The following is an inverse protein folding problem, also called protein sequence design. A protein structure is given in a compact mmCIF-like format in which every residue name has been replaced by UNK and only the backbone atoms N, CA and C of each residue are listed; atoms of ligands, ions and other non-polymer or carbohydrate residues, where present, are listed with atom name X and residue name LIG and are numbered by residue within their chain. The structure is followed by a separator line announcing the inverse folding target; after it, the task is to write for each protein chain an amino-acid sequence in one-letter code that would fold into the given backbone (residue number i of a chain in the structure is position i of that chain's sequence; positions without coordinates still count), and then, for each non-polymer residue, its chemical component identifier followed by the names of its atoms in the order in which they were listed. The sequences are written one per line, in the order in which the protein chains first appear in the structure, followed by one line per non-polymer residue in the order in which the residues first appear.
data_IF_306942718182
#
_entry.id   IF_306942718182
#
_cell.length_a   1.000
_cell.length_b   1.000
_cell.length_c   1.000
_cell.angle_alpha   90.00
_cell.angle_beta   90.00
_cell.angle_gamma   90.00
#
_symmetry.space_group_name_H-M   'P 1'
#
loop_
_entity.id
_entity.type
_entity.pdbx_description
1 polymer ?
#
# COMPACT_ATOMS: atom_id res chain seq x y z
N UNK A 1 -5.39 -16.07 -8.25
CA UNK A 1 -6.47 -15.72 -7.99
C UNK A 1 -6.79 -14.31 -8.04
N UNK A 2 -8.33 -14.08 -8.65
CA UNK A 2 -8.37 -12.76 -9.26
C UNK A 2 -7.57 -11.28 -8.99
N UNK A 3 -7.55 -11.21 -7.71
CA UNK A 3 -7.54 -9.86 -6.53
C UNK A 3 -6.07 -10.03 -6.62
N UNK A 4 -4.96 -10.94 -6.38
CA UNK A 4 -3.47 -11.52 -6.84
C UNK A 4 -3.29 -10.89 -8.19
N UNK A 5 -3.72 -11.41 -9.52
CA UNK A 5 -3.50 -10.79 -10.64
C UNK A 5 -3.77 -9.21 -10.26
N UNK A 6 -4.55 -8.79 -10.17
CA UNK A 6 -4.75 -7.18 -10.08
C UNK A 6 -3.34 -6.40 -9.00
N UNK A 7 -2.72 -7.31 -8.24
CA UNK A 7 -2.15 -6.43 -7.50
C UNK A 7 -0.77 -6.63 -8.25
N UNK A 8 -0.74 -7.69 -9.15
CA UNK A 8 0.49 -7.85 -10.08
C UNK A 8 1.10 -6.92 -11.16
N UNK A 9 -0.19 -6.56 -11.86
CA UNK A 9 -0.16 -5.89 -12.76
C UNK A 9 -0.20 -4.37 -12.18
N UNK A 10 -0.53 -3.93 -11.50
CA UNK A 10 -0.23 -2.98 -10.44
C UNK A 10 1.37 -2.52 -10.22
N UNK A 11 1.67 -3.77 -9.50
CA UNK A 11 2.96 -3.58 -9.43
C UNK A 11 3.92 -3.54 -10.31
N UNK A 12 3.34 -3.98 -11.89
CA UNK A 12 4.12 -3.34 -13.07
C UNK A 12 4.01 -2.00 -13.47
N UNK A 13 3.19 -1.09 -13.00
CA UNK A 13 2.81 0.33 -13.07
C UNK A 13 3.64 1.01 -11.66
N UNK A 14 4.35 0.19 -10.57
CA UNK A 14 4.31 1.29 -9.66
C UNK A 14 5.47 2.29 -10.13
N UNK A 15 6.82 2.08 -10.47
CA UNK A 15 7.67 3.44 -11.08
C UNK A 15 6.94 4.39 -12.14
N UNK A 16 5.77 4.15 -12.45
CA UNK A 16 5.15 4.97 -13.33
C UNK A 16 4.42 6.27 -13.27
N UNK A 17 5.02 7.44 -13.05
CA UNK A 17 4.70 8.39 -12.64
C UNK A 17 3.32 9.07 -12.39
N UNK A 18 2.78 8.51 -13.37
CA UNK A 18 1.20 9.00 -13.84
C UNK A 18 -0.12 8.40 -12.50
N UNK A 19 -0.88 9.07 -12.30
CA UNK A 19 -1.92 8.60 -11.00
C UNK A 19 -2.45 7.22 -11.55
N UNK A 20 -2.48 6.49 -10.62
CA UNK A 20 -3.12 5.19 -11.20
C UNK A 20 -4.46 5.17 -10.42
N UNK A 21 -6.15 4.60 -11.03
CA UNK A 21 -7.47 4.52 -11.01
C UNK A 21 -7.42 3.35 -11.13
N UNK A 22 -7.62 2.42 -10.15
CA UNK A 22 -8.31 0.81 -9.78
C UNK A 22 -9.86 1.20 -9.83
N UNK A 23 -10.51 0.37 -10.83
CA UNK A 23 -11.72 0.98 -10.38
C UNK A 23 -12.66 -0.49 -10.39
N UNK A 24 -13.21 -0.37 -8.87
CA UNK A 24 -14.13 -1.81 -8.59
C UNK A 24 -15.63 -1.52 -8.95
N UNK A 25 -16.74 -2.74 -9.29
CA UNK A 25 -17.86 -2.71 -9.98
C UNK A 25 -18.63 -2.56 -8.29
N UNK A 26 -18.35 -3.21 -7.11
CA UNK A 26 -19.08 -3.23 -6.00
C UNK A 26 -17.70 -2.84 -4.91
N UNK A 27 -18.45 -1.82 -3.42
CA UNK A 27 -17.35 -1.63 -2.65
C UNK A 27 -16.88 -3.39 -1.99
N UNK A 28 -17.17 -4.35 -1.35
CA UNK A 28 -16.53 -5.66 -1.03
C UNK A 28 -15.96 -5.92 -1.91
N UNK A 29 -15.32 -5.74 -3.28
CA UNK A 29 -14.10 -6.21 -4.06
C UNK A 29 -13.27 -4.90 -3.92
N UNK A 30 -13.76 -3.80 -3.54
CA UNK A 30 -12.60 -2.87 -2.96
C UNK A 30 -11.66 -3.12 -1.74
N UNK A 31 -12.82 -3.32 -0.53
CA UNK A 31 -12.68 -4.16 0.39
C UNK A 31 -11.37 -5.12 0.43
N UNK A 32 -12.16 -5.94 -0.17
CA UNK A 32 -11.43 -7.18 -0.29
C UNK A 32 -9.74 -7.03 -1.32
N UNK A 33 -9.79 -6.04 -2.42
CA UNK A 33 -8.56 -5.39 -2.89
C UNK A 33 -7.00 -5.52 -1.43
N UNK A 34 -7.77 -4.12 -1.06
CA UNK A 34 -6.92 -3.79 0.13
C UNK A 34 -6.92 -4.38 1.24
N UNK A 35 -7.34 -5.74 1.89
CA UNK A 35 -6.76 -7.03 2.32
C UNK A 35 -5.60 -7.73 1.99
N UNK A 36 -5.99 -7.81 0.24
CA UNK A 36 -5.48 -9.19 -0.45
C UNK A 36 -4.06 -8.09 -0.42
N UNK A 37 -3.97 -6.54 -0.72
CA UNK A 37 -2.79 -5.79 -1.08
C UNK A 37 -2.29 -5.66 0.27
N UNK A 38 -2.61 -5.73 1.77
CA UNK A 38 -1.74 -6.05 3.03
C UNK A 38 -1.26 -7.04 3.44
N UNK A 39 -2.13 -8.10 2.76
CA UNK A 39 -1.83 -9.32 2.52
C UNK A 39 0.18 -9.91 1.78
N UNK A 40 0.14 -9.39 0.50
CA UNK A 40 0.79 -9.94 0.06
C UNK A 40 2.12 -8.78 -0.26
N UNK A 41 3.27 -9.37 0.00
CA UNK A 41 3.90 -8.48 -0.73
C UNK A 41 4.00 -7.58 -1.96
N UNK A 42 4.53 -6.53 -1.80
CA UNK A 42 3.95 -5.85 -3.31
C UNK A 42 4.61 -4.32 -2.69
N UNK A 43 5.67 -3.71 -3.91
CA UNK A 43 6.46 -1.98 -3.55
C UNK A 43 4.99 -1.38 -2.68
N UNK A 44 3.38 -1.18 -3.53
CA UNK A 44 2.35 -0.70 -2.54
C UNK A 44 2.84 -0.90 -1.21
N UNK A 45 2.45 -2.05 -1.11
CA UNK A 45 2.55 -2.42 0.57
C UNK A 45 4.13 -1.62 1.42
N UNK A 46 4.74 -1.88 0.97
CA UNK A 46 5.98 -1.37 1.25
C UNK A 46 6.23 0.48 1.35
N UNK A 47 5.74 0.79 0.22
CA UNK A 47 5.40 2.31 0.36
C UNK A 47 4.69 2.57 1.23
N UNK A 48 3.38 2.10 1.53
CA UNK A 48 2.43 2.30 2.94
C UNK A 48 3.01 1.88 4.07
N UNK A 49 4.20 0.59 4.09
CA UNK A 49 4.38 0.46 5.45
C UNK A 49 6.02 1.65 6.15
N UNK A 50 6.53 2.23 4.88
CA UNK A 50 7.08 3.13 5.23
C UNK A 50 5.91 4.50 5.94
N UNK A 51 5.23 5.03 5.53
CA UNK A 51 4.68 5.90 5.60
C UNK A 51 3.72 5.86 6.91
N UNK A 52 3.27 4.36 7.55
CA UNK A 52 2.43 4.09 8.58
C UNK A 52 3.43 3.07 8.72
N UNK A 53 4.76 3.05 9.50
CA UNK A 53 5.31 2.01 10.31
C UNK A 53 4.65 1.42 11.39
N UNK A 54 3.77 2.19 11.87
CA UNK A 54 2.92 1.29 13.79
C UNK A 54 1.94 0.40 13.00
N UNK A 55 1.35 0.89 11.64
CA UNK A 55 0.25 0.06 11.06
C UNK A 55 0.44 -1.35 10.70
N UNK A 56 1.99 -1.12 9.24
CA UNK A 56 2.31 -2.15 8.85
C UNK A 56 3.33 -3.27 10.13
N UNK A 57 3.26 -3.11 11.09
CA UNK A 57 4.40 -3.88 12.28
C UNK A 57 2.86 -5.08 12.78
N UNK A 58 1.62 -3.96 13.37
CA UNK A 58 0.69 -4.69 13.84
C UNK A 58 0.09 -5.79 12.25
N UNK A 59 0.33 -5.41 11.36
CA UNK A 59 -0.49 -5.65 10.00
C UNK A 59 0.46 -7.09 9.86
N UNK A 60 1.73 -7.16 9.95
CA UNK A 60 2.49 -7.92 10.18
C UNK A 60 3.16 -8.90 11.13
N UNK A 61 2.32 -8.54 12.14
CA UNK A 61 2.96 -9.20 13.33
C UNK A 61 3.81 -9.61 13.75
N UNK A 62 4.60 -8.05 13.94
CA UNK A 62 6.32 -8.14 14.28
C UNK A 62 6.77 -6.75 14.48
N UNK A 63 7.49 -6.32 15.36
CA UNK A 63 7.78 -5.04 15.64
C UNK A 63 8.25 -4.29 14.55
N UNK A 64 9.22 -4.81 13.55
CA UNK A 64 9.73 -4.05 12.29
C UNK A 64 9.23 -4.83 11.02
N UNK A 65 8.19 -4.06 10.49
CA UNK A 65 7.55 -5.02 9.68
C UNK A 65 8.81 -5.61 8.17
N UNK A 66 9.98 -4.90 8.49
CA UNK A 66 10.68 -5.47 7.48
C UNK A 66 11.11 -6.92 7.80
N UNK A 67 11.36 -7.19 8.91
CA UNK A 67 11.74 -8.33 9.30
C UNK A 67 10.82 -9.85 8.12
N UNK A 68 9.52 -9.26 7.67
CA UNK A 68 8.25 -10.23 7.42
C UNK A 68 7.89 -9.08 5.72
N UNK A 69 9.52 -8.36 5.15
CA UNK A 69 8.69 -7.66 4.21
C UNK A 69 8.19 -8.86 2.72
N UNK A 70 9.31 -9.62 2.48
CA UNK A 70 8.92 -10.55 1.41
C UNK A 70 8.05 -11.41 1.89
N UNK A 71 7.07 -11.69 2.99
CA UNK A 71 6.84 -12.50 3.58
C UNK A 71 5.05 -12.16 3.30
N UNK A 72 4.09 -13.38 3.04
CA UNK A 72 2.93 -13.49 3.04
C UNK A 72 2.67 -12.65 4.73
N UNK A 73 1.62 -11.89 4.69
CA UNK A 73 1.13 -11.52 6.31
C UNK A 73 0.06 -12.03 6.70
N UNK A 74 0.02 -12.93 7.80
CA UNK A 74 -1.16 -13.10 7.95
C UNK A 74 -2.05 -12.63 9.21
N UNK A 75 -2.81 -11.88 8.41
CA UNK A 75 -3.97 -10.88 8.99
C UNK A 75 -5.41 -11.84 8.83
N UNK A 76 -5.34 -12.54 8.95
CA UNK A 76 -6.89 -13.94 9.06
C UNK A 76 -6.68 -13.63 10.60
N UNK A 77 -6.11 -13.13 11.88
CA UNK A 77 -5.81 -13.80 13.04
C UNK A 77 -5.97 -12.23 13.49
N UNK A 78 -6.23 -11.36 12.66
CA UNK A 78 -6.61 -9.76 13.33
C UNK A 78 -8.24 -9.76 13.38
N UNK A 79 -8.56 -8.98 14.35
CA UNK A 79 -9.93 -8.70 14.62
C UNK A 79 -10.82 -7.90 13.42
N UNK A 80 -12.02 -8.25 12.35
CA UNK A 80 -12.26 -7.49 11.48
C UNK A 80 -12.29 -5.91 11.89
N UNK A 81 -12.87 -5.35 12.89
CA UNK A 81 -12.61 -3.42 13.26
C UNK A 81 -11.26 -3.33 12.95
N UNK A 82 -10.26 -4.39 12.98
CA UNK A 82 -8.99 -4.00 13.48
C UNK A 82 -8.38 -3.80 11.64
N UNK A 83 -8.56 -4.87 10.95
CA UNK A 83 -8.49 -5.13 10.12
C UNK A 83 -9.26 -3.99 9.07
N UNK A 84 -10.23 -3.57 9.41
CA UNK A 84 -10.91 -2.48 8.60
C UNK A 84 -10.46 -0.95 8.75
N UNK A 85 -10.21 -1.05 9.86
CA UNK A 85 -8.98 0.37 10.60
C UNK A 85 -7.73 0.29 9.39
N UNK A 86 -7.02 -0.65 9.41
CA UNK A 86 -5.74 -0.85 8.58
C UNK A 86 -5.99 -0.72 6.88
N UNK A 87 -7.22 -1.40 6.41
CA UNK A 87 -7.39 -1.58 5.22
C UNK A 87 -7.73 -0.09 4.79
N UNK A 88 -8.10 1.11 6.04
CA UNK A 88 -8.88 2.19 5.25
C UNK A 88 -7.55 3.09 5.91
N UNK A 89 -6.18 3.21 6.57
CA UNK A 89 -4.77 3.58 6.58
C UNK A 89 -4.27 3.55 5.26
N UNK A 90 -4.23 1.86 5.10
CA UNK A 90 -3.43 1.74 3.40
C UNK A 90 -4.27 2.30 2.29
N UNK A 91 -5.21 2.50 2.81
CA UNK A 91 -6.34 3.21 0.96
C UNK A 91 -5.82 4.66 1.05
N UNK A 92 -5.87 5.45 2.47
CA UNK A 92 -5.66 7.29 2.83
C UNK A 92 -4.05 7.15 2.10
N UNK A 93 -3.25 6.29 2.37
CA UNK A 93 -1.81 6.48 1.72
C UNK A 93 -1.66 6.11 0.42
N UNK A 94 -2.22 5.20 -0.27
CA UNK A 94 -2.24 5.05 -1.57
C UNK A 94 -3.15 6.22 -2.54
N UNK A 95 -4.00 6.67 -1.79
CA UNK A 95 -4.75 7.85 -2.52
C UNK A 95 -3.98 9.10 -2.64
N UNK A 96 -2.80 9.34 -2.27
CA UNK A 96 -1.69 10.29 -2.34
C UNK A 96 -2.42 11.58 -2.54
N UNK A 97 -3.26 11.98 -1.11
CA UNK A 97 -4.20 12.89 -1.36
C UNK A 97 -3.29 14.11 -1.64
N UNK A 98 -3.46 15.12 -2.47
CA UNK A 98 -2.29 16.34 -2.77
C UNK A 98 -0.96 15.88 -3.10
N UNK A 99 -0.97 14.94 -3.45
CA UNK A 99 0.02 14.88 -4.05
C UNK A 99 0.46 14.90 -5.94
N UNK A 100 -0.46 14.80 -6.15
CA UNK A 100 -0.89 15.32 -7.62
C UNK A 100 -1.50 16.71 -8.02
N UNK A 101 -1.03 17.40 -8.89
CA UNK A 101 -1.41 18.59 -9.48
C UNK A 101 -1.88 18.42 -11.11
N UNK A 102 -2.76 18.31 -11.45
CA UNK A 102 -2.89 18.95 -13.02
C UNK A 102 -2.25 17.19 -13.62
N UNK A 103 -2.70 16.67 -12.92
CA UNK A 103 -2.09 14.84 -13.53
C UNK A 103 -0.53 14.47 -13.67
N UNK A 104 0.10 15.81 -12.98
CA UNK A 104 1.79 15.60 -12.54
C UNK A 104 1.99 15.45 -11.05
N UNK A 105 2.92 14.13 -10.42
CA UNK A 105 3.04 14.02 -8.89
C UNK A 105 3.73 15.40 -9.12
N UNK A 106 4.16 15.73 -7.52
CA UNK A 106 4.29 16.93 -6.75
C UNK A 106 6.04 16.86 -6.42
N UNK A 107 6.99 16.91 -7.34
CA UNK A 107 8.54 17.00 -6.96
C UNK A 107 9.08 16.92 -5.35
N UNK A 108 8.34 18.11 -5.19
CA UNK A 108 8.73 18.38 -3.32
C UNK A 108 7.78 17.27 -2.94
N UNK A 109 6.98 16.10 -2.83
CA UNK A 109 6.47 15.12 -1.90
C UNK A 109 7.15 13.32 -2.24
N UNK A 110 7.68 13.55 -3.46
CA UNK A 110 8.79 12.43 -4.12
C UNK A 110 10.49 12.83 -3.14
N UNK A 111 10.78 14.08 -3.35
CA UNK A 111 12.33 14.62 -2.82
C UNK A 111 12.09 13.89 -1.60
N UNK A 112 11.41 14.55 -0.46
CA UNK A 112 11.18 14.57 1.04
C UNK A 112 10.89 12.88 1.23
N UNK A 113 9.84 12.20 0.52
CA UNK A 113 9.97 10.50 0.40
C UNK A 113 11.09 10.24 0.70
N UNK A 114 11.93 10.34 -0.78
CA UNK A 114 13.40 9.37 -0.77
C UNK A 114 14.67 10.08 0.29
N UNK A 115 14.05 11.63 0.86
CA UNK A 115 15.03 11.78 1.75
C UNK A 115 14.80 11.06 2.85
N UNK A 116 13.31 10.57 3.32
CA UNK A 116 13.21 10.17 4.86
C UNK A 116 13.74 8.69 4.55
N UNK A 117 13.15 8.36 3.43
CA UNK A 117 13.60 6.39 2.88
C UNK A 117 14.43 6.47 1.35
N UNK A 118 16.10 6.71 1.91
CA UNK A 118 16.79 6.47 0.49
C UNK A 118 16.80 4.91 0.18
N UNK A 119 16.83 3.89 0.89
CA UNK A 119 16.72 2.52 0.54
C UNK A 119 15.30 1.77 -0.11
N UNK A 120 14.36 2.94 -0.05
CA UNK A 120 12.98 2.55 -0.75
C UNK A 120 12.58 2.63 -2.05
N UNK A 121 11.65 2.01 -2.73
CA UNK A 121 11.40 2.75 -3.67
C UNK A 121 10.11 3.51 -3.43
N UNK A 122 9.82 4.14 -4.82
CA UNK A 122 8.57 5.03 -4.63
C UNK A 122 7.94 5.02 -6.09
N UNK A 123 6.43 5.54 -5.71
CA UNK A 123 5.31 4.91 -7.09
C UNK A 123 5.37 6.38 -8.24
#
# INVERSE_FOLDING_TARGET
GKTREMICVLENFFLDPRPKVPIFPKEPVCRNFYAELLRWPSRYRNFFACLRPQDAARAAGTRDWRERRDRLWDISALPEAELRQLCTSLREVLEMKGWFFMGKMRRSRRDAFMQRFPTESFP
#
